data_IF_952169569159
#
_entry.id   IF_952169569159
#
_cell.length_a   1.000
_cell.length_b   1.000
_cell.length_c   1.000
_cell.angle_alpha   90.00
_cell.angle_beta   90.00
_cell.angle_gamma   90.00
#
_symmetry.space_group_name_H-M   'P 1'
#
loop_
_entity.id
_entity.type
_entity.pdbx_description
1 polymer ?
#
# COMPACT_ATOMS: atom_id res chain seq x y z
N UNK A 1 -8.86 -21.46 14.36
CA UNK A 1 -8.51 -21.38 12.98
C UNK A 1 -9.16 -20.03 12.15
N UNK A 2 -8.40 -18.91 13.13
CA UNK A 2 -9.35 -17.58 12.24
C UNK A 2 -8.10 -16.34 12.01
N UNK A 3 -6.73 -16.74 12.42
CA UNK A 3 -6.03 -15.46 12.05
C UNK A 3 -5.46 -15.50 11.60
N UNK A 4 -4.59 -16.36 10.64
CA UNK A 4 -4.23 -16.58 9.29
C UNK A 4 -5.26 -16.31 7.97
N UNK A 5 -6.14 -16.71 7.89
CA UNK A 5 -7.24 -16.63 7.35
C UNK A 5 -7.41 -15.03 6.61
N UNK A 6 -7.18 -14.19 7.92
CA UNK A 6 -7.19 -12.48 7.82
C UNK A 6 -6.38 -12.44 7.51
N UNK A 7 -5.20 -12.75 7.87
CA UNK A 7 -4.06 -12.44 7.25
C UNK A 7 -3.64 -12.00 5.40
N UNK A 8 -4.33 -13.59 4.90
CA UNK A 8 -4.23 -13.81 3.46
C UNK A 8 -4.91 -12.69 2.59
N UNK A 9 -6.18 -12.84 3.59
CA UNK A 9 -7.46 -12.10 2.68
C UNK A 9 -6.91 -10.12 3.02
N UNK A 10 -6.18 -10.11 3.99
CA UNK A 10 -5.73 -8.52 3.79
C UNK A 10 -4.51 -8.18 3.15
N UNK A 11 -3.63 -9.29 2.78
CA UNK A 11 -2.79 -8.82 2.31
C UNK A 11 -2.91 -8.73 0.70
N UNK A 12 -4.15 -9.88 0.01
CA UNK A 12 -4.92 -9.96 -1.19
C UNK A 12 -5.41 -9.08 -1.47
N UNK A 13 -6.05 -8.36 -0.34
CA UNK A 13 -6.70 -7.16 -0.97
C UNK A 13 -5.66 -5.82 -1.33
N UNK A 14 -4.80 -5.94 -0.47
CA UNK A 14 -3.45 -4.58 -0.55
C UNK A 14 -2.98 -5.47 -1.96
N UNK A 15 -2.61 -6.35 -2.47
CA UNK A 15 -1.83 -6.43 -3.58
C UNK A 15 -2.80 -6.11 -4.93
N UNK A 16 -4.14 -6.42 -4.69
CA UNK A 16 -5.40 -6.28 -5.36
C UNK A 16 -5.50 -5.25 -5.58
N UNK A 17 -5.19 -3.92 -5.07
CA UNK A 17 -5.28 -3.17 -5.31
C UNK A 17 -3.91 -2.45 -5.79
N UNK A 18 -2.33 -2.69 -5.49
CA UNK A 18 -1.63 -2.52 -6.28
C UNK A 18 -1.48 -2.40 -7.97
N UNK A 19 -2.09 -4.04 -8.14
CA UNK A 19 -2.30 -4.27 -9.68
C UNK A 19 -3.27 -3.65 -10.07
N UNK A 20 -4.12 -3.18 -9.85
CA UNK A 20 -5.13 -1.83 -10.40
C UNK A 20 -4.80 -0.61 -10.41
N UNK A 21 -3.65 -0.66 -9.92
CA UNK A 21 -2.94 1.18 -9.62
C UNK A 21 -1.80 1.05 -10.27
N UNK A 22 -1.35 0.00 -10.86
CA UNK A 22 -0.28 -0.49 -11.39
C UNK A 22 0.92 -0.03 -10.77
N UNK A 23 0.89 0.02 -9.16
CA UNK A 23 1.87 0.15 -8.50
C UNK A 23 2.81 -0.76 -8.01
N UNK A 24 4.32 -0.76 -8.50
CA UNK A 24 4.64 -1.62 -8.22
C UNK A 24 6.12 -1.10 -6.95
N UNK A 25 6.04 -1.58 -5.65
CA UNK A 25 6.83 -0.85 -4.75
C UNK A 25 8.07 -2.37 -4.85
N UNK A 26 9.12 -1.17 -4.31
CA UNK A 26 10.52 -1.17 -4.56
C UNK A 26 10.78 -2.69 -3.25
N UNK A 27 9.97 -2.48 -2.42
CA UNK A 27 9.74 -3.47 -0.75
C UNK A 27 8.11 -3.00 -0.35
N UNK A 28 8.03 -4.20 0.40
CA UNK A 28 6.95 -4.85 0.89
C UNK A 28 7.36 -5.59 1.96
N UNK A 29 6.84 -4.71 3.58
CA UNK A 29 7.14 -5.52 4.72
C UNK A 29 5.55 -5.45 5.38
N UNK A 30 5.84 -6.61 5.67
CA UNK A 30 4.82 -7.42 6.11
C UNK A 30 5.05 -7.45 8.18
N UNK A 31 3.94 -7.26 8.54
CA UNK A 31 3.69 -7.52 9.97
C UNK A 31 2.12 -7.93 10.51
N UNK A 32 2.28 -8.50 11.67
CA UNK A 32 0.93 -9.11 11.89
C UNK A 32 -0.32 -8.39 12.02
N UNK A 33 -0.17 -6.60 11.95
CA UNK A 33 -0.71 -5.45 12.45
C UNK A 33 -0.65 -4.83 11.18
N UNK A 34 0.32 -4.70 9.97
CA UNK A 34 0.77 -3.89 8.93
C UNK A 34 1.36 -4.16 7.74
N UNK A 35 0.89 -3.72 6.40
CA UNK A 35 1.70 -3.89 5.43
C UNK A 35 2.53 -2.57 5.55
N UNK A 36 3.73 -2.65 5.33
CA UNK A 36 4.73 -1.12 4.52
C UNK A 36 4.60 -1.27 3.23
N UNK A 37 4.68 -0.04 1.87
CA UNK A 37 5.27 -0.40 0.91
C UNK A 37 5.99 1.12 0.93
N UNK A 38 7.29 0.73 0.39
CA UNK A 38 8.10 1.41 -0.09
C UNK A 38 8.52 2.28 -1.79
N UNK A 39 7.80 2.91 -2.20
CA UNK A 39 7.47 3.35 -3.73
C UNK A 39 7.91 4.13 -3.99
N UNK A 40 9.12 4.20 -5.32
CA UNK A 40 9.68 5.64 -5.47
C UNK A 40 9.04 6.00 -6.80
N UNK A 41 9.12 7.18 -6.27
CA UNK A 41 8.71 8.54 -6.29
C UNK A 41 9.53 9.15 -7.75
N UNK A 42 8.97 8.68 -9.58
CA UNK A 42 9.52 9.49 -10.32
C UNK A 42 8.61 9.78 -11.70
N UNK A 43 8.15 10.97 -11.73
CA UNK A 43 7.54 11.30 -12.92
C UNK A 43 6.28 12.11 -12.58
N UNK A 44 5.41 12.53 -13.18
CA UNK A 44 4.09 12.94 -13.23
C UNK A 44 3.20 11.93 -12.52
N UNK A 45 3.11 10.87 -13.71
CA UNK A 45 2.71 9.66 -13.78
C UNK A 45 2.10 8.77 -12.19
N UNK A 46 3.25 8.62 -11.55
CA UNK A 46 3.23 8.21 -10.14
C UNK A 46 2.50 8.70 -9.23
N UNK A 47 2.01 10.18 -9.27
CA UNK A 47 0.85 10.97 -8.54
C UNK A 47 -0.45 10.68 -9.57
N UNK A 48 -0.68 10.03 -10.71
CA UNK A 48 -2.11 9.45 -10.67
C UNK A 48 -2.18 8.41 -10.21
N UNK A 49 -1.23 7.27 -10.29
CA UNK A 49 -1.47 5.76 -9.54
C UNK A 49 -1.78 6.18 -8.36
N UNK A 50 -0.77 6.74 -7.36
CA UNK A 50 -0.60 6.85 -5.90
C UNK A 50 -2.50 7.31 -5.33
N UNK A 51 -3.02 8.11 -6.41
CA UNK A 51 -4.09 8.66 -6.01
C UNK A 51 -5.47 7.67 -6.38
N UNK A 52 -5.05 6.83 -7.36
CA UNK A 52 -5.76 5.42 -7.98
C UNK A 52 -6.00 4.21 -6.82
N UNK A 53 -4.50 4.35 -5.77
CA UNK A 53 -4.27 3.36 -5.12
C UNK A 53 -4.99 3.76 -4.06
N UNK A 54 -4.73 4.71 -3.33
CA UNK A 54 -5.24 5.60 -1.94
C UNK A 54 -7.05 5.76 -2.20
N UNK A 55 -7.44 5.08 -3.61
CA UNK A 55 -8.52 5.64 -3.60
C UNK A 55 -9.19 4.26 -3.25
N UNK A 56 -8.82 3.44 -3.73
CA UNK A 56 -8.61 1.55 -3.45
C UNK A 56 -8.59 1.23 -2.02
N UNK A 57 -7.92 2.22 -1.42
CA UNK A 57 -7.76 1.91 0.14
C UNK A 57 -8.98 2.08 0.95
N UNK A 58 -9.36 3.44 0.44
CA UNK A 58 -10.49 3.78 0.97
C UNK A 58 -11.91 3.39 1.01
N UNK A 59 -12.06 2.73 -0.27
CA UNK A 59 -13.09 1.91 -0.87
C UNK A 59 -13.11 0.72 -0.19
N UNK A 60 -11.90 0.18 0.24
CA UNK A 60 -11.78 -1.07 1.06
C UNK A 60 -11.92 -0.88 2.58
N UNK A 61 -11.94 0.44 2.89
CA UNK A 61 -12.47 1.04 4.12
C UNK A 61 -10.96 0.44 5.39
N UNK A 62 -9.55 0.63 4.47
CA UNK A 62 -8.73 0.25 5.06
C UNK A 62 -7.83 1.52 5.39
N UNK A 63 -6.91 1.58 6.41
CA UNK A 63 -6.33 2.85 7.51
C UNK A 63 -5.13 2.76 6.66
N UNK A 64 -4.57 3.70 6.75
CA UNK A 64 -2.94 3.61 6.00
C UNK A 64 -2.70 5.33 6.62
N UNK A 65 -1.42 5.21 6.41
CA UNK A 65 -0.76 6.55 6.70
C UNK A 65 0.45 6.65 5.68
N UNK A 66 0.79 7.54 5.30
CA UNK A 66 2.02 7.72 4.18
C UNK A 66 2.66 8.94 4.83
N UNK A 67 4.17 8.33 4.29
CA UNK A 67 5.24 9.56 4.61
C UNK A 67 6.25 9.62 2.93
N UNK A 68 6.70 10.54 2.93
CA UNK A 68 7.50 11.08 1.54
C UNK A 68 9.11 11.32 1.93
N UNK A 69 9.89 10.71 1.83
CA UNK A 69 11.17 10.90 1.84
C UNK A 69 12.09 11.66 0.46
N UNK A 70 12.41 13.30 0.15
CA UNK A 70 12.79 13.75 -1.26
C UNK A 70 13.87 13.86 -1.18
N UNK A 71 14.87 13.27 -0.25
CA UNK A 71 16.04 12.78 -0.04
C UNK A 71 16.40 11.81 -1.22
N UNK A 72 15.52 10.64 -1.31
CA UNK A 72 15.64 9.75 -2.26
C UNK A 72 14.80 9.55 -3.15
N UNK A 73 13.86 10.24 -2.80
CA UNK A 73 12.55 10.03 -3.74
C UNK A 73 11.86 9.01 -3.72
N UNK A 74 11.64 8.57 -2.21
CA UNK A 74 10.73 7.51 -1.74
C UNK A 74 9.33 8.16 -1.01
N UNK A 75 8.27 7.54 -1.18
CA UNK A 75 7.07 7.24 -0.29
C UNK A 75 7.11 5.86 0.22
N UNK A 76 6.62 6.08 1.79
CA UNK A 76 6.62 5.03 2.31
C UNK A 76 5.00 5.19 2.73
N UNK A 77 4.07 4.03 2.48
CA UNK A 77 2.71 3.98 2.90
C UNK A 77 2.30 2.68 4.14
N UNK A 78 2.22 2.69 5.14
CA UNK A 78 1.52 1.70 5.86
C UNK A 78 -0.29 1.21 5.71
N UNK A 79 0.08 0.68 5.71
CA UNK A 79 -2.04 -0.28 5.36
C UNK A 79 -1.90 -0.70 7.03
N UNK A 80 -2.59 -0.72 7.75
CA UNK A 80 -3.00 -1.41 8.94
C UNK A 80 -4.22 -2.31 9.08
N UNK A 81 -3.52 -3.22 9.24
CA UNK A 81 -4.90 -4.30 9.57
C UNK A 81 -6.02 -4.01 10.39
N UNK A 82 -6.88 -4.03 10.57
CA UNK A 82 -8.59 -3.99 11.18
C UNK A 82 -8.93 -4.81 12.29
#
# INVERSE_FOLDING_TARGET
MKKEATNDAFQAQILDALEKSEISPQEIIESDCKICLMIKIYGDIIHDKLKRFANLLDKSKLKYNSSFSPKVGMMNISIFKK
#
